data_IF_739512091902
#
_entry.id   IF_739512091902
#
_cell.length_a   1.000
_cell.length_b   1.000
_cell.length_c   1.000
_cell.angle_alpha   90.00
_cell.angle_beta   90.00
_cell.angle_gamma   90.00
#
_symmetry.space_group_name_H-M   'P 1'
#
loop_
_entity.id
_entity.type
_entity.pdbx_description
1 polymer ?
#
# COMPACT_ATOMS: atom_id res chain seq x y z
N UNK A 1 -2.10 10.98 -22.35
CA UNK A 1 -0.90 9.56 -22.06
C UNK A 1 -0.74 9.45 -21.00
N UNK A 2 -1.49 8.62 -20.37
CA UNK A 2 -0.94 8.45 -18.86
C UNK A 2 0.02 7.44 -18.20
N UNK A 3 1.09 8.41 -17.78
CA UNK A 3 2.50 7.78 -17.17
C UNK A 3 1.96 6.93 -15.82
N UNK A 4 1.94 5.42 -15.98
CA UNK A 4 2.22 5.01 -15.17
C UNK A 4 3.33 4.88 -14.27
N UNK A 5 3.56 5.76 -13.12
CA UNK A 5 5.09 5.51 -12.19
C UNK A 5 5.16 4.53 -11.43
N UNK A 6 6.01 3.67 -11.35
CA UNK A 6 6.06 2.96 -10.35
C UNK A 6 7.57 2.93 -9.23
N UNK A 7 7.30 2.96 -8.46
CA UNK A 7 8.68 3.17 -7.34
C UNK A 7 8.93 1.84 -6.49
N UNK A 8 9.75 1.37 -6.87
CA UNK A 8 10.37 0.31 -5.86
C UNK A 8 10.81 0.68 -4.67
N UNK A 9 10.45 0.08 -3.58
CA UNK A 9 11.00 0.24 -1.78
C UNK A 9 11.09 -1.52 -1.07
N UNK A 10 12.00 -1.60 -1.07
CA UNK A 10 12.65 -2.28 -0.35
C UNK A 10 12.47 -2.35 1.36
N UNK A 11 11.13 -3.11 1.47
CA UNK A 11 10.93 -3.42 3.05
C UNK A 11 10.43 -4.47 3.73
N UNK A 12 11.63 -5.07 4.65
CA UNK A 12 11.24 -6.18 5.23
C UNK A 12 10.44 -6.07 6.07
N UNK A 13 8.80 -6.83 6.54
CA UNK A 13 7.98 -6.23 7.37
C UNK A 13 8.61 -7.96 8.95
N UNK A 14 8.93 -7.74 10.11
CA UNK A 14 9.11 -9.23 10.44
C UNK A 14 7.91 -9.48 11.31
N UNK A 15 7.25 -10.61 11.73
CA UNK A 15 6.43 -10.81 13.02
C UNK A 15 5.14 -11.19 12.25
N UNK A 16 4.82 -10.83 11.04
CA UNK A 16 3.57 -11.42 10.67
C UNK A 16 3.19 -12.86 10.90
N UNK A 17 1.61 -13.01 11.23
CA UNK A 17 1.12 -14.34 11.02
C UNK A 17 0.60 -14.67 10.31
N UNK A 18 0.82 -16.06 9.84
CA UNK A 18 -0.10 -16.65 9.10
C UNK A 18 -1.95 -16.24 9.23
N UNK A 19 -2.37 -15.66 8.27
CA UNK A 19 -3.88 -15.58 8.41
C UNK A 19 -4.18 -14.12 8.41
N UNK A 20 -3.16 -13.99 9.49
CA UNK A 20 -3.18 -12.36 10.21
C UNK A 20 -3.41 -11.59 9.20
N UNK A 21 -4.57 -10.21 9.40
CA UNK A 21 -4.85 -8.52 8.44
C UNK A 21 -3.45 -8.25 8.74
N UNK A 22 -2.47 -7.42 7.18
CA UNK A 22 -2.00 -6.53 7.05
C UNK A 22 -2.23 -5.26 6.87
N UNK A 23 -2.37 -4.00 7.40
CA UNK A 23 -3.16 -2.92 6.90
C UNK A 23 -1.36 -1.89 6.98
N UNK A 24 -1.79 -1.40 5.80
CA UNK A 24 -0.56 -0.62 4.83
C UNK A 24 -1.31 0.62 4.82
N UNK A 25 -0.47 2.05 5.09
CA UNK A 25 -1.37 3.45 4.76
C UNK A 25 -0.41 4.11 4.20
N UNK A 26 -0.90 4.69 3.00
CA UNK A 26 -0.35 5.68 1.80
C UNK A 26 -0.56 7.15 2.60
N UNK A 27 0.25 7.88 2.94
CA UNK A 27 0.84 9.32 3.13
C UNK A 27 1.33 9.59 2.44
N UNK A 28 0.72 11.08 2.06
CA UNK A 28 1.27 12.21 1.01
C UNK A 28 1.85 12.77 2.75
N UNK A 29 2.93 13.28 2.29
CA UNK A 29 4.28 14.33 3.70
C UNK A 29 4.64 15.68 3.01
N UNK A 30 3.66 16.28 3.53
CA UNK A 30 4.02 17.91 3.21
C UNK A 30 4.96 18.56 4.36
N UNK A 31 6.02 19.67 3.71
CA UNK A 31 6.41 20.59 4.67
C UNK A 31 5.73 21.43 5.75
N UNK A 32 4.58 21.84 4.98
CA UNK A 32 3.52 22.83 5.00
C UNK A 32 2.35 22.82 5.78
N UNK A 33 1.87 22.09 5.22
CA UNK A 33 0.15 21.41 5.76
C UNK A 33 0.51 20.41 6.72
N UNK A 34 -0.62 19.67 7.11
CA UNK A 34 -0.76 18.15 7.75
C UNK A 34 -0.62 17.10 6.71
N UNK A 35 -0.35 16.26 7.06
CA UNK A 35 -0.02 14.99 6.16
C UNK A 35 -1.08 14.61 5.69
N UNK A 36 -1.14 14.36 4.77
CA UNK A 36 -2.31 13.18 3.88
C UNK A 36 -2.54 12.02 4.01
N UNK A 37 -3.95 11.79 5.26
CA UNK A 37 -3.81 10.13 4.47
C UNK A 37 -4.28 9.82 3.50
N UNK A 38 -3.64 9.19 2.13
CA UNK A 38 -4.33 8.60 0.67
C UNK A 38 -4.85 7.32 0.77
N UNK A 39 -4.88 6.77 1.58
CA UNK A 39 -5.35 5.52 1.55
C UNK A 39 -4.88 4.29 2.07
N UNK A 40 -5.70 3.11 2.11
CA UNK A 40 -5.18 2.06 3.04
C UNK A 40 -4.79 0.72 1.69
N UNK A 41 -3.77 -0.24 2.23
CA UNK A 41 -4.03 -1.63 1.72
C UNK A 41 -4.21 -2.27 2.56
N UNK A 42 -5.16 -3.38 2.36
CA UNK A 42 -5.68 -4.60 3.44
C UNK A 42 -5.23 -5.87 2.66
N UNK A 43 -4.34 -6.33 3.40
CA UNK A 43 -4.19 -8.13 2.84
C UNK A 43 -4.29 -9.06 3.75
N UNK A 44 -4.12 -10.07 3.12
CA UNK A 44 -4.33 -11.00 4.51
C UNK A 44 -3.25 -12.32 3.88
N UNK A 45 -2.15 -12.11 5.02
CA UNK A 45 -1.28 -13.53 4.45
C UNK A 45 -1.19 -15.31 4.51
N UNK A 46 -2.22 -15.33 3.66
CA UNK A 46 -2.61 -16.95 3.65
C UNK A 46 -1.25 -17.68 2.90
N UNK A 47 -0.61 -17.35 1.93
CA UNK A 47 0.00 -18.13 0.90
C UNK A 47 1.76 -18.18 1.63
N UNK A 48 1.98 -19.08 1.45
CA UNK A 48 3.75 -19.17 1.80
C UNK A 48 4.77 -18.79 0.68
N UNK A 49 4.62 -18.80 -0.29
CA UNK A 49 4.87 -17.96 -1.67
C UNK A 49 3.76 -17.12 -2.59
N UNK A 50 4.79 -15.83 -3.31
CA UNK A 50 4.48 -15.84 -4.64
C UNK A 50 4.19 -13.99 -4.51
N UNK A 51 4.43 -13.24 -6.26
CA UNK A 51 4.15 -12.02 -5.57
C UNK A 51 2.24 -11.97 -6.00
N UNK A 52 2.08 -11.15 -4.80
CA UNK A 52 0.89 -10.63 -4.33
C UNK A 52 0.62 -9.13 -4.90
N UNK A 53 -0.45 -8.67 -5.45
CA UNK A 53 -0.66 -7.73 -5.55
C UNK A 53 -2.05 -6.83 -5.01
N UNK A 54 -1.99 -5.58 -4.09
CA UNK A 54 -3.21 -5.18 -3.75
C UNK A 54 -3.75 -3.71 -4.06
N UNK A 55 -4.85 -3.58 -4.43
CA UNK A 55 -5.32 -2.02 -5.14
C UNK A 55 -5.62 -1.33 -3.83
N UNK A 56 -5.24 0.09 -3.49
CA UNK A 56 -5.65 0.79 -2.73
C UNK A 56 -6.88 1.15 -2.80
N UNK A 57 -7.35 0.83 -0.61
CA UNK A 57 -8.80 1.81 -0.80
C UNK A 57 -8.35 3.32 -0.21
N UNK A 58 -9.18 3.96 -1.39
CA UNK A 58 -8.87 5.39 -1.76
C UNK A 58 -9.89 6.08 0.17
N UNK A 59 -8.71 7.33 0.53
CA UNK A 59 -9.47 8.08 1.50
C UNK A 59 -10.49 9.03 0.40
N UNK A 60 -11.73 8.91 0.69
CA UNK A 60 -12.54 9.63 -0.44
C UNK A 60 -12.51 11.65 -0.02
N UNK A 61 -12.01 11.54 1.34
CA UNK A 61 -12.27 13.11 1.38
C UNK A 61 -11.34 14.09 0.99
N UNK A 62 -9.67 12.88 0.75
CA UNK A 62 -8.82 13.80 0.56
C UNK A 62 -7.83 13.28 -1.13
N UNK A 63 -8.21 12.22 -1.40
CA UNK A 63 -7.65 11.63 -2.49
C UNK A 63 -8.48 11.63 -3.55
N UNK A 64 -8.28 12.92 -4.84
CA UNK A 64 -8.79 12.75 -6.10
C UNK A 64 -8.11 12.41 -7.52
N UNK A 65 -8.32 11.15 -7.59
CA UNK A 65 -7.89 10.97 -8.73
C UNK A 65 -6.42 9.61 -9.19
N UNK A 66 -6.15 9.31 -8.66
CA UNK A 66 -4.43 8.27 -8.51
C UNK A 66 -5.06 7.13 -8.19
N UNK A 67 -5.18 6.14 -9.37
CA UNK A 67 -5.09 4.72 -8.49
C UNK A 67 -3.43 4.21 -8.12
N UNK A 68 -3.28 3.70 -7.38
CA UNK A 68 -1.90 2.93 -6.54
C UNK A 68 -2.29 1.60 -6.30
N UNK A 69 -1.80 1.05 -6.45
CA UNK A 69 -1.02 -0.88 -6.52
C UNK A 69 -0.23 -0.99 -5.93
N UNK A 70 0.22 -1.71 -4.48
CA UNK A 70 0.97 -2.40 -4.35
C UNK A 70 1.42 -3.88 -4.57
N UNK A 71 2.50 -4.03 -4.98
CA UNK A 71 3.48 -5.74 -5.34
C UNK A 71 3.93 -5.89 -3.90
N UNK A 72 3.96 -7.46 -3.53
CA UNK A 72 4.34 -7.59 -2.33
C UNK A 72 4.66 -9.37 -2.80
N UNK A 73 5.52 -9.70 -1.41
CA UNK A 73 5.81 -11.16 -1.40
C UNK A 73 6.01 -11.78 -0.18
N UNK A 74 5.82 -12.57 0.45
CA UNK A 74 6.34 -13.51 1.34
C UNK A 74 7.87 -13.98 1.01
N UNK A 75 8.66 -13.93 1.94
CA UNK A 75 10.10 -14.88 1.94
C UNK A 75 10.03 -15.25 3.07
#
# INVERSE_FOLDING_TARGET
MMMDTSKDLDVEIKGIVRNQEVVIELWDWDLISPNDKLGTFTMVVQGDNGPFSTDMVQNKKETKKAKYTIDWDVL
#
